data_IF_526508584351
#
_entry.id   IF_526508584351
#
_cell.length_a   1.000
_cell.length_b   1.000
_cell.length_c   1.000
_cell.angle_alpha   90.00
_cell.angle_beta   90.00
_cell.angle_gamma   90.00
#
_symmetry.space_group_name_H-M   'P 1'
#
loop_
_entity.id
_entity.type
_entity.pdbx_description
1 polymer ?
#
# COMPACT_ATOMS: atom_id res chain seq x y z
N UNK A 1 -22.97 14.35 5.84
CA UNK A 1 -22.41 13.81 7.22
C UNK A 1 -23.46 13.74 8.10
N UNK A 2 -24.48 13.22 8.15
CA UNK A 2 -25.56 13.16 8.74
C UNK A 2 -26.07 12.48 10.12
N UNK A 3 -24.83 11.91 10.30
CA UNK A 3 -24.90 11.07 11.67
C UNK A 3 -24.37 11.27 12.50
N UNK A 4 -24.89 11.77 13.96
CA UNK A 4 -24.19 12.09 15.00
C UNK A 4 -23.76 10.72 15.71
N UNK A 5 -22.89 10.73 15.58
CA UNK A 5 -22.13 9.02 15.94
C UNK A 5 -20.76 9.29 15.97
N UNK A 6 -19.51 9.00 16.62
CA UNK A 6 -18.57 8.69 16.67
C UNK A 6 -17.69 8.28 14.81
N UNK A 7 -16.53 8.92 14.49
CA UNK A 7 -16.03 8.84 13.19
C UNK A 7 -14.90 8.84 13.48
N UNK A 8 -14.32 7.34 12.76
CA UNK A 8 -13.16 6.72 12.22
C UNK A 8 -12.92 7.61 10.68
N UNK A 9 -12.28 7.91 10.51
CA UNK A 9 -11.27 7.95 8.94
C UNK A 9 -10.62 6.99 8.89
N UNK A 10 -10.80 6.82 7.87
CA UNK A 10 -10.43 5.13 7.14
C UNK A 10 -10.11 5.48 5.69
N UNK A 11 -8.64 4.94 4.96
CA UNK A 11 -9.01 5.23 3.50
C UNK A 11 -7.39 4.56 2.98
N UNK A 12 -7.78 3.31 1.94
CA UNK A 12 -6.42 2.33 1.32
C UNK A 12 -6.07 4.11 0.34
N UNK A 13 -6.03 5.15 0.04
CA UNK A 13 -5.63 6.50 -0.84
C UNK A 13 -4.79 6.84 0.11
N UNK A 14 -3.83 7.34 -0.77
CA UNK A 14 -2.68 8.20 -0.10
C UNK A 14 -2.99 9.62 0.46
N UNK A 15 -3.99 9.66 1.51
CA UNK A 15 -4.45 10.71 2.22
C UNK A 15 -4.39 10.90 3.69
N UNK A 16 -4.44 11.91 4.54
CA UNK A 16 -4.18 11.72 5.71
C UNK A 16 -5.63 11.71 6.43
N UNK A 17 -6.00 12.11 8.10
CA UNK A 17 -7.01 11.74 8.81
C UNK A 17 -7.39 13.71 8.71
N UNK A 18 -8.27 13.66 8.29
CA UNK A 18 -8.93 15.47 9.00
C UNK A 18 -9.20 15.39 10.52
N UNK A 19 -8.83 15.62 11.45
CA UNK A 19 -8.91 15.48 12.93
C UNK A 19 -9.74 16.92 12.93
N UNK A 20 -10.65 17.31 12.32
CA UNK A 20 -11.60 18.69 12.40
C UNK A 20 -13.12 17.94 12.40
N UNK A 21 -13.03 16.84 11.39
CA UNK A 21 -14.28 15.88 10.81
C UNK A 21 -14.03 14.44 11.72
N UNK A 22 -13.14 14.02 11.90
CA UNK A 22 -12.99 12.73 12.23
C UNK A 22 -12.76 12.86 13.44
N UNK A 23 -13.41 11.91 14.67
CA UNK A 23 -13.05 11.43 16.00
C UNK A 23 -11.66 11.05 16.15
N UNK A 24 -11.58 9.87 15.28
CA UNK A 24 -10.47 8.67 15.07
C UNK A 24 -9.94 8.73 13.70
N UNK A 25 -8.04 8.47 13.46
CA UNK A 25 -7.78 8.14 12.54
C UNK A 25 -6.90 6.95 12.18
N UNK A 26 -7.41 5.93 11.06
CA UNK A 26 -6.48 5.20 10.33
C UNK A 26 -6.14 5.32 9.08
N UNK A 27 -4.69 5.70 9.49
CA UNK A 27 -3.94 5.94 7.81
C UNK A 27 -2.24 5.53 7.77
N UNK A 28 -1.30 5.81 6.71
CA UNK A 28 -0.52 5.59 7.10
C UNK A 28 0.58 5.98 7.68
N UNK A 29 0.12 7.63 8.32
CA UNK A 29 1.20 8.47 9.06
C UNK A 29 2.24 7.82 9.99
N UNK A 30 3.49 8.05 10.16
CA UNK A 30 4.03 7.89 11.51
C UNK A 30 3.94 9.13 12.54
N UNK A 31 2.52 8.60 13.15
CA UNK A 31 2.80 9.70 14.00
C UNK A 31 2.20 9.52 15.18
N UNK A 32 2.32 10.06 16.51
CA UNK A 32 1.50 9.54 17.54
C UNK A 32 0.64 10.51 17.88
N UNK A 33 -0.84 10.63 18.36
CA UNK A 33 -2.15 11.04 18.82
C UNK A 33 -2.58 10.77 19.58
N UNK A 34 -1.92 10.26 20.37
CA UNK A 34 -2.81 9.68 21.79
C UNK A 34 -3.24 8.71 21.67
N UNK A 35 -4.58 8.02 22.13
CA UNK A 35 -5.81 7.19 21.47
C UNK A 35 -6.62 7.51 20.74
N UNK A 36 -6.22 8.50 19.71
CA UNK A 36 -6.93 8.60 18.37
C UNK A 36 -6.24 8.55 17.15
N UNK A 37 -5.07 8.06 16.94
CA UNK A 37 -4.52 7.56 15.51
C UNK A 37 -4.33 6.38 16.14
N UNK A 38 -4.24 5.17 14.71
CA UNK A 38 -3.81 3.94 14.43
C UNK A 38 -3.06 3.87 13.09
N UNK A 39 -1.77 4.10 13.55
CA UNK A 39 -1.35 3.57 11.64
C UNK A 39 -1.65 2.05 11.36
N UNK A 40 -1.68 2.39 10.40
CA UNK A 40 -2.27 1.04 9.58
C UNK A 40 -2.27 0.69 8.14
N UNK A 41 -0.83 0.33 7.29
CA UNK A 41 -0.85 0.28 6.00
C UNK A 41 -1.79 -1.07 5.79
N UNK A 42 -2.20 -0.95 4.45
CA UNK A 42 -3.67 -1.56 4.09
C UNK A 42 -2.70 -2.98 3.40
N UNK A 43 -1.78 -2.93 2.92
CA UNK A 43 -0.95 -3.81 2.78
C UNK A 43 -0.91 -5.16 4.08
N UNK A 44 -1.64 -4.63 5.38
CA UNK A 44 -1.59 -5.99 5.81
C UNK A 44 -3.14 -6.81 6.08
N UNK A 45 -3.85 -6.04 5.52
CA UNK A 45 -5.19 -6.87 5.33
C UNK A 45 -5.23 -8.00 4.21
N UNK A 46 -4.56 -9.02 4.74
CA UNK A 46 -3.95 -10.27 3.99
C UNK A 46 -4.64 -11.63 4.46
N UNK A 47 -5.13 -12.60 3.52
CA UNK A 47 -5.57 -13.85 4.22
C UNK A 47 -4.92 -14.91 4.14
N UNK A 48 -3.38 -14.38 2.75
CA UNK A 48 -2.59 -15.61 2.66
C UNK A 48 -1.21 -14.79 3.17
N UNK A 49 -0.92 -14.36 4.40
CA UNK A 49 0.10 -14.07 4.96
C UNK A 49 1.01 -15.41 5.35
N UNK A 50 0.75 -16.52 5.75
CA UNK A 50 1.94 -17.78 6.12
C UNK A 50 2.46 -17.69 4.42
N UNK A 51 2.09 -17.88 3.23
CA UNK A 51 2.81 -17.84 2.05
C UNK A 51 3.75 -16.58 2.07
N UNK A 52 3.44 -15.62 1.86
CA UNK A 52 4.35 -14.60 2.38
C UNK A 52 5.22 -14.67 3.34
N UNK A 53 5.40 -14.85 4.65
CA UNK A 53 5.84 -15.43 5.22
C UNK A 53 6.86 -16.54 5.24
N UNK A 54 6.43 -17.70 4.89
CA UNK A 54 7.23 -18.87 4.47
C UNK A 54 8.15 -18.70 2.66
N UNK A 55 7.90 -17.18 1.97
CA UNK A 55 8.38 -17.23 0.19
C UNK A 55 9.92 -17.69 0.42
N UNK A 56 10.65 -17.53 1.92
CA UNK A 56 12.24 -17.94 1.87
C UNK A 56 12.14 -19.23 1.50
N UNK A 57 11.26 -20.28 1.94
CA UNK A 57 11.43 -21.78 2.22
C UNK A 57 11.26 -22.15 0.50
N UNK A 58 11.18 -21.67 -0.33
CA UNK A 58 11.10 -22.09 -1.88
C UNK A 58 12.12 -22.82 -2.60
N UNK A 59 11.72 -23.81 -2.82
CA UNK A 59 12.33 -25.16 -3.40
C UNK A 59 12.93 -25.16 -4.54
N UNK A 60 14.15 -25.51 -4.62
CA UNK A 60 15.75 -25.34 -6.33
C UNK A 60 14.57 -25.73 -7.40
N UNK A 61 13.58 -26.20 -7.43
CA UNK A 61 12.75 -26.93 -8.56
C UNK A 61 11.90 -25.76 -8.73
N UNK A 62 11.47 -25.40 -8.14
CA UNK A 62 10.03 -23.98 -8.10
C UNK A 62 11.13 -22.99 -8.75
N UNK A 63 12.53 -22.76 -7.92
CA UNK A 63 13.31 -21.90 -8.76
C UNK A 63 13.73 -21.45 -10.07
N UNK A 64 14.30 -23.00 -9.86
CA UNK A 64 14.88 -23.47 -11.83
C UNK A 64 13.70 -23.32 -12.30
N UNK A 65 12.35 -23.80 -11.94
CA UNK A 65 11.07 -23.65 -12.92
C UNK A 65 10.58 -21.68 -13.58
N UNK A 66 10.53 -21.48 -12.24
CA UNK A 66 10.39 -19.44 -12.33
C UNK A 66 11.69 -19.15 -13.60
N UNK A 67 13.09 -18.86 -13.33
CA UNK A 67 13.89 -19.19 -14.50
C UNK A 67 13.85 -19.50 -15.73
N UNK A 68 13.37 -20.60 -15.86
CA UNK A 68 13.35 -21.32 -17.36
C UNK A 68 11.68 -21.35 -18.12
N UNK A 69 10.81 -20.98 -17.14
CA UNK A 69 9.70 -20.93 -18.12
C UNK A 69 8.71 -19.68 -17.50
N UNK A 70 9.36 -18.81 -16.43
CA UNK A 70 8.42 -17.39 -16.00
C UNK A 70 8.78 -16.25 -17.36
N UNK A 71 7.33 -16.00 -17.28
CA UNK A 71 7.63 -14.75 -18.60
C UNK A 71 8.44 -13.98 -17.41
N UNK A 72 8.93 -12.90 -18.37
CA UNK A 72 9.96 -11.96 -17.64
C UNK A 72 9.16 -10.62 -16.31
N UNK A 73 8.34 -9.80 -16.60
CA UNK A 73 7.68 -8.91 -15.72
C UNK A 73 6.06 -8.76 -15.99
N UNK A 74 5.63 -8.57 -14.94
CA UNK A 74 4.10 -8.18 -15.04
C UNK A 74 3.62 -6.99 -14.23
N UNK A 75 2.56 -6.40 -15.09
CA UNK A 75 2.21 -4.94 -14.63
C UNK A 75 1.07 -4.79 -14.24
N UNK A 76 -0.01 -4.19 -13.47
CA UNK A 76 -1.50 -4.19 -12.70
C UNK A 76 -1.62 -3.03 -12.65
N UNK A 77 -2.27 -2.19 -13.78
CA UNK A 77 -2.62 -0.64 -13.54
C UNK A 77 -4.10 -0.78 -14.09
N UNK A 78 -5.24 0.09 -13.54
CA UNK A 78 -6.11 0.42 -13.88
C UNK A 78 -6.55 1.20 -14.14
N UNK A 79 -6.15 1.90 -13.54
CA UNK A 79 -6.57 3.61 -12.89
C UNK A 79 -5.30 4.83 -13.48
N UNK A 80 -4.64 4.28 -15.17
CA UNK A 80 -4.30 5.12 -15.46
C UNK A 80 -4.67 5.75 -16.66
N UNK A 81 -4.97 7.20 -17.50
CA UNK A 81 -5.44 7.89 -18.42
C UNK A 81 -4.42 8.45 -19.45
N UNK A 82 -4.01 7.85 -20.44
CA UNK A 82 -3.08 8.77 -21.58
C UNK A 82 -3.34 10.42 -21.44
N UNK A 83 -2.32 11.02 -21.59
CA UNK A 83 -0.96 10.48 -21.88
C UNK A 83 -0.52 10.95 -20.17
N UNK A 84 -0.22 9.65 -19.71
CA UNK A 84 0.66 9.64 -18.21
C UNK A 84 2.16 9.90 -18.93
N UNK A 85 2.75 10.90 -17.69
CA UNK A 85 3.92 11.26 -17.19
C UNK A 85 4.11 10.67 -15.98
N UNK A 86 3.69 10.46 -14.97
CA UNK A 86 3.84 9.26 -14.30
C UNK A 86 5.01 8.59 -13.65
N UNK A 87 5.47 8.30 -12.53
CA UNK A 87 6.55 7.61 -12.47
C UNK A 87 6.94 6.31 -12.68
N UNK A 88 5.49 5.42 -12.39
CA UNK A 88 4.77 3.94 -13.08
C UNK A 88 4.89 3.98 -14.26
N UNK A 89 4.20 4.72 -15.21
CA UNK A 89 4.03 4.39 -16.63
C UNK A 89 5.27 4.74 -17.35
N UNK A 90 5.99 5.70 -17.02
CA UNK A 90 7.75 5.70 -17.41
C UNK A 90 8.24 5.05 -17.19
N UNK A 91 8.15 4.33 -16.20
CA UNK A 91 9.04 2.81 -15.67
C UNK A 91 8.73 1.77 -16.26
N UNK A 92 7.57 1.56 -16.56
CA UNK A 92 6.71 0.64 -17.19
C UNK A 92 7.14 0.53 -19.21
N UNK A 93 7.38 2.26 -19.67
CA UNK A 93 8.31 2.07 -21.24
C UNK A 93 9.31 1.88 -20.99
N UNK A 94 10.07 2.41 -20.26
CA UNK A 94 11.74 2.06 -20.18
C UNK A 94 12.10 0.59 -20.11
N UNK A 95 11.27 0.28 -19.09
CA UNK A 95 11.13 -1.76 -18.65
C UNK A 95 11.09 -2.32 -20.50
N UNK A 96 10.00 -1.65 -20.64
CA UNK A 96 9.30 -2.32 -21.83
C UNK A 96 9.90 -2.51 -23.37
N UNK A 97 11.07 -1.57 -23.18
CA UNK A 97 11.94 -1.43 -24.13
C UNK A 97 13.66 -2.51 -24.40
N UNK A 98 13.91 -3.12 -23.01
CA UNK A 98 14.83 -4.08 -22.36
C UNK A 98 13.92 -5.40 -22.83
N UNK A 99 13.01 -5.64 -22.28
CA UNK A 99 12.07 -6.68 -22.66
C UNK A 99 10.64 -6.65 -22.57
N UNK A 100 9.60 -7.18 -22.89
CA UNK A 100 8.34 -7.47 -23.07
C UNK A 100 7.45 -7.31 -20.91
N UNK A 101 7.34 -6.39 -21.18
CA UNK A 101 6.48 -6.11 -19.72
C UNK A 101 5.22 -6.37 -20.28
N UNK A 102 4.40 -7.49 -19.29
CA UNK A 102 2.86 -8.10 -19.37
C UNK A 102 1.93 -7.08 -18.61
N UNK A 103 0.86 -6.22 -19.43
CA UNK A 103 0.16 -5.87 -18.52
C UNK A 103 -0.95 -6.27 -18.77
N UNK A 104 -1.46 -6.39 -17.60
CA UNK A 104 -2.61 -7.18 -17.12
C UNK A 104 -4.01 -6.43 -16.76
N UNK A 105 -3.84 -5.06 -16.16
CA UNK A 105 -4.99 -4.17 -16.32
C UNK A 105 -5.38 -3.55 -16.99
N UNK A 106 -6.19 -2.75 -16.85
CA UNK A 106 -7.16 -1.70 -18.22
C UNK A 106 -6.14 -1.27 -18.81
N UNK A 107 -5.00 -0.33 -18.07
CA UNK A 107 -4.25 0.42 -18.76
C UNK A 107 -2.93 -0.21 -19.79
N UNK A 108 -2.57 -0.02 -21.16
CA UNK A 108 -1.45 -0.81 -21.46
C UNK A 108 -1.50 -2.19 -21.95
N UNK A 109 -2.45 -2.45 -21.63
CA UNK A 109 -3.06 -3.91 -21.62
C UNK A 109 -2.47 -4.73 -22.97
N UNK A 110 -1.85 -5.52 -22.93
CA UNK A 110 -1.25 -6.19 -24.15
C UNK A 110 -1.43 -7.80 -24.10
N UNK A 111 -2.03 -8.44 -22.88
CA UNK A 111 -2.64 -9.93 -22.74
C UNK A 111 -3.76 -10.28 -23.33
N UNK A 112 -4.42 -9.53 -24.49
CA UNK A 112 -5.49 -9.81 -24.89
C UNK A 112 -6.54 -9.90 -24.25
N UNK A 113 -6.65 -9.23 -22.65
CA UNK A 113 -7.59 -8.64 -21.92
C UNK A 113 -7.55 -8.65 -20.30
N UNK A 114 -8.47 -7.29 -19.34
CA UNK A 114 -8.35 -7.61 -18.00
C UNK A 114 -8.17 -8.92 -17.23
N UNK A 115 -7.29 -9.17 -16.55
CA UNK A 115 -6.63 -9.96 -16.11
C UNK A 115 -7.91 -9.92 -14.40
N UNK A 116 -8.73 -10.73 -14.54
CA UNK A 116 -9.40 -11.15 -12.98
C UNK A 116 -8.81 -11.96 -11.95
N UNK A 117 -8.15 -12.67 -11.80
CA UNK A 117 -7.53 -13.01 -11.12
C UNK A 117 -5.87 -13.24 -10.89
N UNK A 118 -5.62 -11.95 -10.42
CA UNK A 118 -4.12 -11.24 -10.31
C UNK A 118 -3.28 -12.07 -10.06
N UNK A 119 -3.71 -12.70 -8.46
CA UNK A 119 -2.74 -13.66 -7.75
C UNK A 119 -1.58 -14.60 -8.96
N UNK A 120 -3.09 -15.02 -9.54
CA UNK A 120 -2.89 -16.66 -10.44
C UNK A 120 -1.95 -16.41 -11.16
N UNK A 121 -2.19 -15.30 -12.11
CA UNK A 121 -1.97 -14.46 -13.17
C UNK A 121 -0.39 -14.59 -12.75
N UNK A 122 -0.19 -13.81 -11.61
CA UNK A 122 1.50 -13.50 -11.20
C UNK A 122 2.13 -14.39 -11.26
N UNK A 123 2.23 -15.89 -10.74
CA UNK A 123 2.39 -16.87 -10.64
C UNK A 123 3.82 -16.98 -12.09
N UNK A 124 3.01 -17.13 -13.05
CA UNK A 124 3.87 -17.34 -14.15
C UNK A 124 4.89 -16.06 -14.91
N UNK A 125 5.09 -15.20 -14.19
CA UNK A 125 5.99 -14.10 -13.59
C UNK A 125 7.35 -14.02 -13.11
N UNK A 126 8.86 -13.89 -13.68
CA UNK A 126 9.67 -13.81 -12.87
C UNK A 126 9.71 -12.59 -11.56
N UNK A 127 8.99 -11.12 -12.20
CA UNK A 127 9.09 -9.64 -11.65
C UNK A 127 7.82 -9.27 -11.74
N UNK A 128 7.35 -8.80 -10.83
CA UNK A 128 6.15 -7.74 -10.46
C UNK A 128 6.72 -6.52 -10.55
N UNK A 129 6.11 -5.79 -11.43
CA UNK A 129 6.16 -3.94 -11.64
C UNK A 129 4.89 -3.65 -10.19
N UNK A 130 5.53 -3.14 -9.37
CA UNK A 130 4.38 -3.58 -7.84
C UNK A 130 4.28 -1.54 -7.76
N UNK A 131 4.66 -0.52 -8.48
CA UNK A 131 4.75 0.67 -7.89
C UNK A 131 2.72 1.16 -7.39
N UNK A 132 3.13 1.98 -6.23
CA UNK A 132 2.23 2.79 -6.17
C UNK A 132 1.52 3.40 -6.85
N UNK A 133 0.30 3.99 -6.78
CA UNK A 133 0.25 5.76 -7.41
C UNK A 133 0.26 6.63 -7.42
N UNK A 134 1.49 7.04 -5.44
CA UNK A 134 2.13 7.58 -5.39
C UNK A 134 2.96 7.72 -4.08
N UNK A 135 4.45 8.58 -4.00
CA UNK A 135 5.37 8.26 -3.09
C UNK A 135 4.89 8.47 -1.60
N UNK A 136 4.90 8.33 -0.29
CA UNK A 136 5.22 9.19 0.70
C UNK A 136 5.75 8.20 2.05
N UNK A 137 6.01 8.65 2.70
CA UNK A 137 6.45 7.56 4.21
C UNK A 137 5.62 6.88 4.71
N UNK A 138 5.68 5.44 4.57
CA UNK A 138 4.64 5.06 5.36
C UNK A 138 3.52 4.31 4.38
N UNK A 139 3.31 4.97 3.31
CA UNK A 139 2.20 4.50 2.30
C UNK A 139 2.50 3.61 1.22
N UNK A 140 2.55 2.06 2.21
CA UNK A 140 2.39 0.67 1.99
C UNK A 140 0.71 0.07 1.52
N UNK A 141 1.03 -0.42 0.39
CA UNK A 141 -0.67 -1.32 -0.15
C UNK A 141 -0.27 -2.76 -0.17
N UNK A 142 -1.61 -3.12 -0.71
CA UNK A 142 -1.33 -4.99 -1.06
C UNK A 142 -0.57 -5.10 -2.10
N UNK A 143 0.23 -4.15 -2.80
CA UNK A 143 0.86 -4.41 -4.04
C UNK A 143 1.61 -5.13 -3.97
N UNK A 144 3.18 -4.75 -3.25
CA UNK A 144 3.98 -5.18 -2.88
C UNK A 144 4.37 -6.93 -2.09
N UNK A 145 2.94 -6.78 -1.22
CA UNK A 145 2.46 -8.36 -1.02
C UNK A 145 1.99 -8.97 -1.89
N UNK A 146 1.46 -8.36 -3.34
CA UNK A 146 1.11 -9.78 -4.12
C UNK A 146 2.01 -10.13 -4.80
N UNK A 147 3.44 -9.13 -5.35
CA UNK A 147 4.13 -9.85 -5.31
C UNK A 147 5.34 -11.18 -4.88
N UNK A 148 4.76 -11.02 -3.63
CA UNK A 148 5.27 -11.57 -2.59
C UNK A 148 4.72 -12.94 -2.65
N UNK A 149 3.51 -12.86 -2.19
CA UNK A 149 2.49 -13.92 -2.61
C UNK A 149 2.73 -14.83 -3.95
N UNK A 150 2.43 -14.06 -4.73
CA UNK A 150 3.06 -14.98 -6.33
C UNK A 150 4.23 -15.31 -6.54
N UNK A 151 5.72 -14.78 -5.53
CA UNK A 151 6.70 -15.82 -4.88
C UNK A 151 7.34 -14.96 -6.89
N UNK A 152 7.22 -13.60 -6.84
CA UNK A 152 7.85 -13.13 -8.07
C UNK A 152 8.61 -11.86 -7.55
N UNK A 153 9.88 -11.76 -7.84
CA UNK A 153 10.60 -10.87 -7.42
C UNK A 153 9.79 -9.36 -7.52
N UNK A 154 9.21 -8.54 -6.33
CA UNK A 154 8.70 -7.14 -6.86
C UNK A 154 9.96 -6.26 -7.10
N UNK A 155 9.45 -5.37 -7.47
CA UNK A 155 10.02 -4.20 -7.96
C UNK A 155 9.42 -2.82 -7.65
N UNK A 156 9.75 -2.59 -6.58
CA UNK A 156 8.63 -1.49 -6.03
C UNK A 156 9.28 0.11 -6.17
N UNK A 157 7.98 0.83 -5.52
CA UNK A 157 8.25 2.39 -5.45
C UNK A 157 6.95 2.46 -5.23
N UNK A 158 6.85 3.51 -3.71
CA UNK A 158 5.60 4.22 -3.20
C UNK A 158 6.28 4.90 -1.47
N UNK A 159 6.27 3.49 -0.65
CA UNK A 159 6.73 3.98 0.72
C UNK A 159 8.37 4.26 0.57
N UNK A 160 8.84 5.80 0.97
CA UNK A 160 10.02 6.01 1.07
C UNK A 160 10.40 5.41 2.70
N UNK A 161 9.87 5.42 3.58
CA UNK A 161 10.28 4.52 4.50
C UNK A 161 11.46 3.15 4.25
N UNK A 162 11.16 2.63 3.50
CA UNK A 162 11.84 1.53 2.96
C UNK A 162 13.23 1.69 2.49
N UNK A 163 13.28 2.81 2.40
CA UNK A 163 14.81 2.88 1.88
C UNK A 163 15.57 2.85 2.87
N UNK A 164 16.61 2.18 2.65
CA UNK A 164 18.09 1.91 3.56
C UNK A 164 18.87 3.08 3.16
N UNK A 165 19.35 3.70 5.07
CA UNK A 165 20.42 4.41 4.74
C UNK A 165 21.43 3.44 4.98
N UNK A 166 22.33 3.55 2.83
CA UNK A 166 23.10 2.81 3.09
C UNK A 166 24.28 3.01 3.82
N UNK A 167 25.06 4.26 4.46
CA UNK A 167 25.90 4.74 5.21
C UNK A 167 25.24 5.12 6.23
N UNK A 168 25.62 3.94 7.50
CA UNK A 168 25.54 4.11 8.69
C UNK A 168 26.79 5.20 9.21
N UNK A 169 26.41 5.96 10.01
CA UNK A 169 27.48 7.18 10.45
C UNK A 169 28.02 8.18 9.66
N UNK A 170 27.25 9.14 9.53
CA UNK A 170 27.49 10.56 8.84
C UNK A 170 26.84 11.09 7.95
N UNK A 171 25.70 11.75 7.68
CA UNK A 171 25.55 12.49 7.09
C UNK A 171 24.81 13.29 7.03
N UNK A 172 24.49 14.85 7.62
CA UNK A 172 23.28 15.83 7.17
C UNK A 172 23.15 16.22 5.61
N UNK A 173 21.92 15.65 5.10
CA UNK A 173 21.83 15.73 3.80
C UNK A 173 20.81 16.49 3.95
N UNK A 174 20.64 18.04 2.83
CA UNK A 174 20.17 18.89 3.51
C UNK A 174 19.18 18.65 1.94
N UNK A 175 17.79 19.01 2.82
CA UNK A 175 16.87 18.75 1.05
C UNK A 175 16.51 19.76 0.72
N UNK A 176 17.32 20.14 -0.72
CA UNK A 176 16.97 20.41 -1.86
C UNK A 176 15.37 19.90 -2.40
N UNK A 177 14.22 20.45 -2.16
CA UNK A 177 13.15 20.56 -2.96
C UNK A 177 13.56 21.20 -4.39
N UNK A 178 13.80 20.64 -5.53
CA UNK A 178 13.77 21.05 -6.64
C UNK A 178 12.22 21.31 -7.27
N UNK A 179 11.92 22.33 -7.21
CA UNK A 179 9.83 22.82 -8.24
C UNK A 179 10.32 21.88 -9.38
N UNK A 180 10.67 21.01 -10.35
CA UNK A 180 10.97 20.85 -11.83
C UNK A 180 9.51 21.38 -12.48
N UNK A 181 10.00 22.76 -13.32
CA UNK A 181 9.09 23.14 -13.81
C UNK A 181 9.30 22.26 -15.43
N UNK A 182 8.22 22.62 -16.67
CA UNK A 182 7.99 22.01 -17.80
C UNK A 182 9.16 21.95 -18.87
N UNK A 183 9.56 21.07 -19.34
CA UNK A 183 10.55 21.02 -20.09
C UNK A 183 10.30 19.43 -20.97
N UNK A 184 10.88 19.27 -22.17
CA UNK A 184 10.81 18.08 -22.72
C UNK A 184 11.70 17.15 -22.09
N UNK A 185 11.38 16.26 -21.12
CA UNK A 185 12.34 15.24 -20.76
C UNK A 185 12.68 14.01 -21.59
N UNK A 186 13.79 13.90 -21.93
CA UNK A 186 14.09 12.46 -22.33
C UNK A 186 13.90 11.71 -21.12
N UNK A 187 13.02 10.52 -20.72
CA UNK A 187 12.29 10.01 -19.78
C UNK A 187 13.54 9.08 -19.22
N UNK A 188 14.64 8.96 -19.72
CA UNK A 188 15.62 8.22 -19.12
C UNK A 188 16.71 9.25 -18.03
N UNK A 189 16.14 10.61 -17.66
CA UNK A 189 16.93 11.37 -16.53
C UNK A 189 15.93 11.55 -15.36
N UNK A 190 14.85 10.80 -15.33
CA UNK A 190 13.79 10.98 -14.25
C UNK A 190 14.05 10.55 -12.80
N UNK A 191 14.86 11.56 -11.96
CA UNK A 191 15.06 11.53 -10.82
C UNK A 191 14.42 10.64 -9.99
N UNK A 192 14.47 9.99 -9.18
CA UNK A 192 13.79 9.09 -8.04
C UNK A 192 14.27 9.93 -6.41
N UNK A 193 13.13 10.10 -6.22
CA UNK A 193 13.25 10.32 -4.66
C UNK A 193 14.13 9.52 -3.69
N UNK A 194 15.20 9.90 -2.77
CA UNK A 194 15.91 8.97 -2.44
C UNK A 194 15.84 9.46 -0.84
N UNK A 195 14.87 10.59 -0.92
CA UNK A 195 14.88 10.54 0.31
C UNK A 195 14.89 9.98 1.43
N UNK A 196 15.56 9.40 2.47
CA UNK A 196 15.07 8.95 3.75
C UNK A 196 14.22 9.96 4.91
N UNK A 197 13.31 9.46 5.15
CA UNK A 197 12.48 10.27 6.61
C UNK A 197 12.93 10.22 7.49
N UNK A 198 13.18 11.17 8.38
CA UNK A 198 13.39 11.09 10.18
C UNK A 198 12.20 10.47 10.27
N UNK A 199 12.24 9.20 10.71
CA UNK A 199 10.69 8.76 11.23
C UNK A 199 11.77 8.36 13.08
N UNK A 200 11.12 8.39 14.02
CA UNK A 200 11.44 7.88 15.56
C UNK A 200 11.56 6.57 15.77
N UNK A 201 12.13 5.73 16.04
CA UNK A 201 12.38 4.82 16.15
C UNK A 201 11.20 4.29 16.70
N UNK A 202 10.43 4.58 17.58
CA UNK A 202 9.54 3.69 18.26
C UNK A 202 8.01 3.71 17.53
N UNK A 203 8.23 4.66 16.34
CA UNK A 203 7.22 4.45 15.62
C UNK A 203 7.52 3.45 14.19
N UNK A 204 8.80 2.53 14.36
CA UNK A 204 8.66 1.66 13.46
C UNK A 204 8.18 0.07 13.93
N UNK A 205 7.13 -0.03 13.11
CA UNK A 205 6.77 -1.00 14.01
C UNK A 205 6.88 -2.82 13.24
N UNK A 206 7.61 -2.85 11.85
CA UNK A 206 7.82 -3.94 11.25
C UNK A 206 9.39 -3.70 10.49
N UNK A 207 10.16 -4.27 10.05
CA UNK A 207 11.27 -4.23 9.48
C UNK A 207 11.15 -5.51 7.98
N UNK A 208 10.89 -4.81 6.71
CA UNK A 208 11.05 -5.34 5.66
C UNK A 208 12.42 -5.60 5.00
N UNK A 209 12.51 -6.70 4.78
CA UNK A 209 13.85 -7.58 4.70
C UNK A 209 14.34 -6.29 2.80
N UNK A 210 15.17 -5.53 3.14
CA UNK A 210 15.94 -4.79 1.74
C UNK A 210 16.23 -5.87 0.48
N UNK A 211 16.54 -6.95 1.12
CA UNK A 211 17.30 -7.62 0.15
C UNK A 211 16.23 -8.90 -0.56
N UNK A 212 14.75 -9.11 -0.07
CA UNK A 212 13.81 -9.23 -0.62
C UNK A 212 13.16 -9.23 -1.84
N UNK A 213 13.25 -7.69 -2.17
CA UNK A 213 12.53 -7.04 -3.22
C UNK A 213 13.73 -5.82 -4.02
N UNK A 214 13.49 -5.37 -5.02
CA UNK A 214 13.93 -4.14 -6.10
C UNK A 214 13.38 -2.82 -5.25
N UNK A 215 14.16 -1.92 -4.51
CA UNK A 215 13.44 -0.77 -3.93
C UNK A 215 14.05 0.55 -4.84
N UNK A 216 13.18 1.00 -5.88
CA UNK A 216 13.42 1.72 -6.75
C UNK A 216 13.68 3.11 -5.99
N UNK A 217 14.01 3.32 -4.25
CA UNK A 217 13.97 4.77 -3.81
C UNK A 217 15.33 4.48 -3.44
N UNK A 218 16.54 3.40 -4.05
CA UNK A 218 17.69 2.97 -3.70
C UNK A 218 18.47 3.78 -4.83
N UNK A 219 17.99 4.13 -6.16
CA UNK A 219 18.78 4.75 -7.27
C UNK A 219 18.51 6.13 -7.66
N UNK A 220 19.41 6.85 -7.62
CA UNK A 220 19.21 7.95 -7.86
C UNK A 220 18.39 8.15 -9.65
N UNK A 221 18.39 7.13 -10.82
CA UNK A 221 17.41 7.61 -12.06
C UNK A 221 16.92 6.25 -12.21
N UNK A 222 15.57 6.38 -12.97
CA UNK A 222 15.17 5.74 -13.54
C UNK A 222 15.94 4.58 -14.33
N UNK A 223 16.77 5.18 -15.03
CA UNK A 223 18.43 4.42 -15.52
C UNK A 223 18.49 3.16 -14.84
N UNK A 224 19.14 3.93 -14.17
CA UNK A 224 19.90 3.09 -12.66
C UNK A 224 19.43 2.25 -12.55
N UNK A 225 17.40 2.21 -11.76
CA UNK A 225 17.04 1.15 -11.58
C UNK A 225 16.47 0.11 -12.51
N UNK A 226 16.56 0.45 -14.43
CA UNK A 226 16.25 -0.75 -15.02
C UNK A 226 17.59 -1.00 -15.13
N UNK A 227 18.44 -0.89 -15.01
CA UNK A 227 20.15 -1.18 -15.24
C UNK A 227 19.90 -2.69 -13.84
N UNK A 228 19.51 -2.17 -12.70
CA UNK A 228 19.30 -2.70 -11.97
C UNK A 228 18.59 -4.18 -12.27
N UNK A 229 17.47 -4.04 -12.63
CA UNK A 229 16.35 -4.92 -13.00
C UNK A 229 16.93 -5.74 -14.60
N UNK A 230 17.85 -5.35 -15.66
CA UNK A 230 18.43 -6.21 -16.31
C UNK A 230 19.29 -6.63 -15.61
N UNK A 231 20.48 -6.21 -14.85
CA UNK A 231 21.40 -7.10 -14.19
C UNK A 231 20.57 -8.59 -13.55
N UNK A 232 19.82 -7.68 -12.74
CA UNK A 232 18.77 -9.47 -11.97
C UNK A 232 17.84 -10.42 -13.00
N UNK A 233 17.99 -9.73 -14.29
CA UNK A 233 16.88 -10.62 -15.37
C UNK A 233 18.01 -11.53 -15.55
N UNK A 234 19.74 -11.39 -15.84
CA UNK A 234 20.67 -11.99 -16.64
C UNK A 234 21.16 -12.58 -15.05
N UNK A 235 21.48 -12.41 -14.09
CA UNK A 235 22.36 -12.94 -13.02
C UNK A 235 20.98 -13.97 -12.38
N UNK A 236 21.40 -15.28 -12.70
CA UNK A 236 20.26 -16.20 -11.82
C UNK A 236 20.66 -16.36 -10.70
N UNK A 237 21.98 -16.17 -9.71
CA UNK A 237 22.38 -16.26 -8.52
C UNK A 237 22.01 -15.33 -7.66
N UNK A 238 21.78 -14.41 -7.82
CA UNK A 238 21.29 -13.06 -7.73
C UNK A 238 19.72 -13.06 -7.23
N UNK A 239 19.46 -13.77 -8.80
CA UNK A 239 17.60 -13.58 -8.48
C UNK A 239 17.12 -15.03 -7.74
N UNK A 240 18.15 -15.70 -7.93
CA UNK A 240 17.63 -17.24 -6.56
C UNK A 240 17.94 -16.24 -5.33
N UNK A 241 18.89 -15.95 -4.80
CA UNK A 241 19.31 -15.14 -3.08
C UNK A 241 18.21 -14.43 -3.05
N UNK A 242 17.63 -13.66 -3.96
CA UNK A 242 16.78 -12.65 -3.83
C UNK A 242 15.47 -13.03 -3.21
N UNK A 243 15.27 -14.15 -4.03
CA UNK A 243 13.80 -14.97 -3.71
C UNK A 243 14.02 -15.89 -2.33
N UNK A 244 15.19 -16.43 -2.34
CA UNK A 244 15.19 -16.96 -0.23
C UNK A 244 15.71 -16.11 0.47
N UNK A 245 15.46 -14.70 -0.47
CA UNK A 245 15.08 -13.73 1.43
C UNK A 245 14.13 -14.06 1.92
N UNK A 246 13.93 -13.78 3.68
CA UNK A 246 12.66 -14.09 3.60
C UNK A 246 12.26 -12.24 4.09
N UNK A 247 10.31 -12.22 3.80
CA UNK A 247 9.78 -11.49 3.86
C UNK A 247 10.31 -9.51 4.65
N UNK A 248 10.35 -10.12 6.15
CA UNK A 248 10.58 -9.49 7.23
C UNK A 248 11.65 -10.09 7.78
N UNK A 249 12.49 -9.27 8.71
CA UNK A 249 13.74 -9.25 9.30
C UNK A 249 13.12 -9.74 10.76
N UNK A 250 11.92 -9.25 11.13
CA UNK A 250 11.28 -9.20 12.63
C UNK A 250 11.37 -11.18 13.22
N UNK A 251 11.57 -10.92 14.36
CA UNK A 251 11.59 -12.57 15.12
C UNK A 251 9.93 -13.01 15.18
N UNK A 252 9.07 -11.90 14.80
CA UNK A 252 7.59 -12.20 14.46
C UNK A 252 6.50 -11.83 13.80
N UNK A 253 5.74 -12.17 13.64
CA UNK A 253 4.65 -12.45 12.42
C UNK A 253 3.99 -10.79 12.83
N UNK A 254 4.67 -10.09 11.23
CA UNK A 254 3.75 -8.54 11.62
C UNK A 254 2.65 -8.68 11.10
N UNK A 255 2.15 -9.37 10.04
CA UNK A 255 0.51 -9.61 9.67
C UNK A 255 -0.28 -9.78 10.79
N UNK A 256 0.20 -10.25 11.74
CA UNK A 256 -0.70 -10.69 12.97
C UNK A 256 -0.44 -9.74 14.22
N UNK A 257 0.82 -8.85 14.57
CA UNK A 257 0.63 -7.85 14.97
C UNK A 257 -0.34 -6.50 14.48
N UNK A 258 -0.09 -5.99 13.46
CA UNK A 258 -0.96 -5.42 12.99
C UNK A 258 -2.67 -5.64 13.37
N UNK A 259 -3.13 -6.89 13.12
CA UNK A 259 -4.28 -7.24 12.94
C UNK A 259 -4.66 -7.01 14.58
N UNK A 260 -3.75 -7.66 15.61
CA UNK A 260 -3.89 -7.18 16.67
C UNK A 260 -4.21 -5.83 17.41
N UNK A 261 -3.18 -4.79 17.50
CA UNK A 261 -3.25 -3.71 17.04
C UNK A 261 -4.43 -2.87 16.34
N UNK A 262 -5.18 -2.61 15.34
CA UNK A 262 -5.84 -2.57 14.76
C UNK A 262 -6.87 -3.21 15.19
N UNK A 263 -7.48 -3.79 15.96
CA UNK A 263 -8.63 -5.04 17.13
C UNK A 263 -8.16 -4.11 18.34
N UNK A 264 -7.35 -4.03 18.82
CA UNK A 264 -6.96 -3.64 20.10
C UNK A 264 -7.49 -1.67 20.45
N UNK A 265 -7.11 -1.38 19.04
CA UNK A 265 -7.54 0.40 19.05
C UNK A 265 -9.15 0.22 18.42
N UNK A 266 -9.54 -0.34 17.98
CA UNK A 266 -11.26 -0.57 17.73
C UNK A 266 -11.83 -0.52 19.20
N UNK A 267 -11.08 -1.74 19.50
CA UNK A 267 -11.75 -2.26 20.94
C UNK A 267 -12.03 -1.21 21.99
N UNK A 268 -10.98 -0.18 22.33
CA UNK A 268 -10.92 1.04 23.03
C UNK A 268 -11.93 2.15 22.48
N UNK A 269 -12.28 1.98 21.29
CA UNK A 269 -13.03 3.26 21.22
C UNK A 269 -14.71 2.61 21.25
N UNK A 270 -14.95 1.32 20.77
CA UNK A 270 -16.04 0.56 21.36
C UNK A 270 -16.59 0.47 22.73
N UNK A 271 -15.35 0.27 23.44
CA UNK A 271 -15.63 0.24 24.57
C UNK A 271 -15.99 1.23 25.73
N UNK A 272 -15.77 2.37 24.90
CA UNK A 272 -16.08 4.12 25.78
C UNK A 272 -17.20 4.62 25.48
N UNK A 273 -18.15 4.76 26.12
CA UNK A 273 -19.56 5.82 26.01
C UNK A 273 -19.31 6.67 25.19
N UNK A 274 -20.69 6.35 24.48
CA UNK A 274 -20.49 7.55 23.15
C UNK A 274 -19.97 9.03 23.29
N UNK A 275 -20.10 9.51 24.46
CA UNK A 275 -19.39 10.62 24.99
C UNK A 275 -18.45 11.05 25.13
N UNK A 276 -17.94 10.10 25.70
CA UNK A 276 -16.60 10.16 25.99
C UNK A 276 -15.33 9.68 24.80
N UNK A 277 -15.76 8.64 23.63
CA UNK A 277 -15.27 8.79 22.39
C UNK A 277 -15.15 9.30 21.46
N UNK A 278 -16.34 10.60 21.80
CA UNK A 278 -17.05 11.72 20.67
C UNK A 278 -15.64 12.95 20.94
N UNK A 279 -14.16 12.98 20.24
CA UNK A 279 -13.33 13.99 20.68
C UNK A 279 -12.91 15.09 19.57
N UNK A 280 -14.45 15.67 18.35
CA UNK A 280 -14.04 16.56 17.73
C UNK A 280 -14.55 17.30 18.57
N UNK A 281 -14.05 18.88 18.35
CA UNK A 281 -14.54 19.66 18.65
C UNK A 281 -15.57 20.78 17.68
N UNK A 282 -16.24 21.57 18.40
CA UNK A 282 -17.53 22.76 17.45
C UNK A 282 -16.42 23.73 17.31
N UNK A 283 -15.54 23.73 16.21
CA UNK A 283 -14.85 24.40 15.46
C UNK A 283 -15.47 25.68 14.47
N UNK A 284 -15.71 26.70 14.53
CA UNK A 284 -16.48 27.87 14.22
C UNK A 284 -16.43 27.83 12.33
N UNK A 285 -15.00 27.25 11.98
CA UNK A 285 -14.90 27.45 10.70
C UNK A 285 -15.25 25.71 10.00
N UNK A 286 -15.62 24.98 10.63
CA UNK A 286 -16.41 23.80 10.55
C UNK A 286 -18.12 23.60 10.16
N UNK A 287 -19.01 24.89 10.85
CA UNK A 287 -19.76 25.49 10.94
C UNK A 287 -20.08 25.89 9.57
N UNK A 288 -19.09 27.17 9.02
CA UNK A 288 -18.86 27.93 7.98
C UNK A 288 -18.64 26.07 6.60
N UNK A 289 -18.00 25.02 6.98
CA UNK A 289 -17.29 24.27 5.93
C UNK A 289 -18.40 23.41 5.51
N UNK A 290 -19.20 22.63 6.46
CA UNK A 290 -20.48 22.20 6.54
C UNK A 290 -21.40 22.91 5.67
N UNK A 291 -21.46 24.35 5.99
CA UNK A 291 -22.80 25.14 5.07
C UNK A 291 -22.28 25.62 3.62
N UNK A 292 -21.07 25.05 3.26
CA UNK A 292 -20.35 25.54 2.02
C UNK A 292 -20.16 24.15 0.97
N UNK A 293 -20.23 22.65 2.27
CA UNK A 293 -20.21 21.20 1.42
C UNK A 293 -21.56 21.08 1.32
N UNK A 294 -22.34 21.63 2.20
CA UNK A 294 -23.84 20.96 1.96
C UNK A 294 -24.72 22.55 0.59
N UNK A 295 -24.23 23.32 0.12
CA UNK A 295 -24.33 23.78 -0.92
C UNK A 295 -23.84 23.39 -2.56
N UNK A 296 -22.77 22.57 -2.54
CA UNK A 296 -21.81 22.92 -3.24
C UNK A 296 -21.48 20.91 -3.60
N UNK A 297 -22.21 19.92 -3.57
CA UNK A 297 -22.03 18.79 -3.95
C UNK A 297 -23.17 18.28 -4.56
N UNK A 298 -22.93 18.07 -5.87
CA UNK A 298 -23.83 16.92 -6.64
C UNK A 298 -23.16 15.57 -6.46
N UNK A 299 -24.64 15.08 -6.43
CA UNK A 299 -24.65 13.65 -5.99
C UNK A 299 -23.83 12.55 -6.40
N UNK A 300 -22.85 12.70 -8.14
CA UNK A 300 -22.51 11.21 -8.05
C UNK A 300 -21.74 10.37 -7.96
N UNK A 301 -21.00 11.15 -7.17
CA UNK A 301 -19.24 11.03 -6.80
C UNK A 301 -19.03 9.66 -5.46
N UNK A 302 -20.28 9.72 -4.31
CA UNK A 302 -20.47 8.74 -3.02
C UNK A 302 -21.00 7.74 -3.51
N UNK A 303 -21.63 7.36 -4.82
CA UNK A 303 -22.69 5.81 -4.87
C UNK A 303 -20.91 5.27 -5.44
N UNK A 304 -20.21 5.68 -5.94
CA UNK A 304 -19.48 4.53 -6.05
C UNK A 304 -18.79 3.45 -5.11
N UNK A 305 -18.98 3.78 -3.51
CA UNK A 305 -18.89 3.02 -2.52
C UNK A 305 -19.90 2.49 -1.68
N UNK A 306 -21.06 2.84 -2.48
CA UNK A 306 -22.26 2.11 -1.98
C UNK A 306 -22.26 0.74 -2.12
N UNK A 307 -21.44 0.09 -2.69
CA UNK A 307 -21.32 -1.67 -2.76
C UNK A 307 -20.19 -1.87 -1.56
N UNK A 308 -19.25 -1.59 -1.04
CA UNK A 308 -18.28 -1.69 -0.16
C UNK A 308 -19.33 -1.16 1.54
N UNK A 309 -20.15 -0.02 1.48
CA UNK A 309 -20.70 0.37 2.18
C UNK A 309 -22.11 -1.14 2.71
N UNK A 310 -22.41 -1.68 1.91
CA UNK A 310 -23.25 -2.61 1.68
C UNK A 310 -22.71 -3.85 2.36
N UNK A 311 -21.62 -4.15 1.55
CA UNK A 311 -20.63 -4.95 1.90
C UNK A 311 -20.28 -5.08 3.77
N UNK A 312 -19.99 -3.92 4.42
CA UNK A 312 -19.98 -3.52 5.95
C UNK A 312 -21.18 -3.55 6.79
N UNK A 313 -22.04 -3.08 5.90
CA UNK A 313 -23.39 -3.04 6.64
C UNK A 313 -24.18 -4.51 6.47
N UNK A 314 -24.29 -5.33 5.94
CA UNK A 314 -24.32 -6.88 5.51
C UNK A 314 -22.92 -7.41 7.17
N UNK A 315 -22.54 -6.82 7.26
CA UNK A 315 -21.40 -7.54 8.66
C UNK A 315 -21.91 -7.19 9.45
N UNK A 316 -22.10 -5.96 9.69
CA UNK A 316 -22.81 -5.25 11.02
C UNK A 316 -24.46 -5.55 11.38
N UNK A 317 -25.17 -6.08 10.18
CA UNK A 317 -26.64 -5.99 10.61
C UNK A 317 -26.94 -7.22 11.58
N UNK A 318 -25.95 -8.02 11.65
CA UNK A 318 -26.14 -9.68 12.89
C UNK A 318 -26.01 -8.47 14.48
N UNK A 319 -25.53 -7.66 14.41
CA UNK A 319 -25.20 -6.71 15.87
C UNK A 319 -26.48 -5.92 16.07
N UNK A 320 -27.59 -5.49 15.24
CA UNK A 320 -28.13 -4.69 15.04
C UNK A 320 -30.39 -6.11 15.83
N UNK A 321 -30.20 -6.37 16.24
CA UNK A 321 -30.62 -7.37 16.56
C UNK A 321 -31.07 -6.88 18.07
N UNK A 322 -32.28 -6.00 18.68
CA UNK A 322 -32.03 -6.15 20.25
C UNK A 322 -32.02 -7.24 21.12
N UNK A 323 -31.15 -6.87 22.12
CA UNK A 323 -31.03 -7.80 23.12
C UNK A 323 -32.18 -8.76 23.34
N UNK A 324 -33.46 -8.00 23.61
CA UNK A 324 -34.97 -8.14 23.78
C UNK A 324 -35.42 -9.30 23.10
N UNK A 325 -34.77 -9.16 21.50
CA UNK A 325 -35.36 -10.64 20.80
C UNK A 325 -34.61 -11.51 20.75
N UNK A 326 -33.53 -11.69 21.45
CA UNK A 326 -32.48 -12.89 21.77
C UNK A 326 -33.37 -13.73 22.42
N UNK A 327 -34.14 -13.02 23.96
CA UNK A 327 -34.97 -13.54 24.98
C UNK A 327 -35.50 -14.31 24.73
N UNK A 328 -36.48 -13.62 23.75
CA UNK A 328 -37.37 -14.33 23.09
C UNK A 328 -37.71 -15.69 22.68
N UNK A 329 -36.77 -15.83 21.88
CA UNK A 329 -36.23 -17.44 21.50
C UNK A 329 -35.85 -18.22 21.84
N UNK A 330 -34.91 -18.33 23.41
CA UNK A 330 -35.04 -19.25 23.99
C UNK A 330 -35.86 -19.65 25.20
N UNK A 331 -36.95 -19.27 24.87
CA UNK A 331 -38.34 -20.15 25.81
C UNK A 331 -39.30 -20.94 24.35
N UNK A 332 -38.62 -21.80 23.50
CA UNK A 332 -39.48 -22.64 22.89
C UNK A 332 -38.30 -24.38 22.59
#
# INVERSE_FOLDING_TARGET
MNYDCVRIFFTPENLRTDWNIADYGIDFDFMEFNDRHCRFPVGFIRGDRDKIMKRHLIGDEEINNKIKYNKFCAFMVSNSKPPTSDMRDMCFELLSEYKKVDSGGLFRNNVGGRIGNKLEWLKDYKFHLCFENSTYPGYLTEKLFDAFSAGCVPIYWGDTSLRISLDSENDHIESHCTKGGGGNFSHQYVNIDMTIPRIPKHLIEYHLNPKAFINAHNFPTLRDLIEEIKRMDNDHEAYKAMLREPVFLDNFNPFIEQENKLKSFLESICSQEPKNAFRRGEAIHLTDHRTRMEKNYNLPHLLKYYKLAKKINNILSWRTIPRDLIKKYKLK
#
